data_IF_712067735450
#
_entry.id   IF_712067735450
#
_cell.length_a   1.000
_cell.length_b   1.000
_cell.length_c   1.000
_cell.angle_alpha   90.00
_cell.angle_beta   90.00
_cell.angle_gamma   90.00
#
_symmetry.space_group_name_H-M   'P 1'
#
loop_
_entity.id
_entity.type
_entity.pdbx_description
1 polymer ?
#
# COMPACT_ATOMS: atom_id res chain seq x y z
N UNK A 1 2.07 10.89 -22.57
CA UNK A 1 1.65 11.59 -21.13
C UNK A 1 0.65 12.47 -21.91
N UNK A 2 -0.25 12.78 -19.82
CA UNK A 2 -0.97 13.50 -20.23
C UNK A 2 -0.95 15.01 -20.61
N UNK A 3 -2.05 15.58 -20.90
CA UNK A 3 -2.31 17.27 -21.05
C UNK A 3 -1.80 17.78 -19.81
N UNK A 4 -1.09 17.60 -18.67
CA UNK A 4 -0.35 18.06 -17.47
C UNK A 4 0.98 17.81 -17.43
N UNK A 5 1.72 19.10 -16.20
CA UNK A 5 2.93 19.19 -16.60
C UNK A 5 3.49 17.53 -15.75
N UNK A 6 4.46 17.33 -15.84
CA UNK A 6 5.11 15.97 -15.26
C UNK A 6 5.41 15.63 -14.17
N UNK A 7 5.81 17.05 -13.39
CA UNK A 7 6.33 16.74 -11.70
C UNK A 7 5.33 17.08 -11.05
N UNK A 8 5.30 16.59 -9.94
CA UNK A 8 3.79 15.97 -9.38
C UNK A 8 2.56 14.95 -9.98
N UNK A 9 3.66 13.67 -9.84
CA UNK A 9 2.78 12.35 -10.35
C UNK A 9 1.43 12.37 -10.00
N UNK A 10 0.08 12.40 -10.22
CA UNK A 10 -1.28 12.62 -9.40
C UNK A 10 -1.19 10.87 -8.69
N UNK A 11 -0.91 9.96 -9.95
CA UNK A 11 -0.84 8.74 -9.57
C UNK A 11 0.07 8.30 -8.41
N UNK A 12 1.04 8.80 -8.15
CA UNK A 12 1.95 8.70 -7.10
C UNK A 12 1.19 9.06 -6.23
N UNK A 13 1.10 10.66 -6.04
CA UNK A 13 0.01 11.52 -4.44
C UNK A 13 -1.07 10.77 -4.48
N UNK A 14 -1.90 10.13 -5.32
CA UNK A 14 -3.04 9.35 -5.12
C UNK A 14 -2.93 8.02 -4.33
N UNK A 15 -1.72 7.12 -4.75
CA UNK A 15 -1.12 6.30 -4.28
C UNK A 15 -0.52 6.24 -2.49
N UNK A 16 0.00 7.32 -2.55
CA UNK A 16 0.68 7.47 -1.31
C UNK A 16 -0.16 7.78 0.14
N UNK A 17 -1.29 8.64 -0.78
CA UNK A 17 -2.37 9.09 0.83
C UNK A 17 -2.79 7.83 0.82
N UNK A 18 -3.53 7.22 -0.13
CA UNK A 18 -4.26 5.66 0.13
C UNK A 18 -3.83 5.20 0.89
N UNK A 19 -2.40 4.45 0.72
CA UNK A 19 -1.45 3.54 1.79
C UNK A 19 -1.43 4.04 2.78
N UNK A 20 -0.87 5.52 2.77
CA UNK A 20 -0.95 6.09 4.31
C UNK A 20 -1.94 6.05 5.27
N UNK A 21 -3.23 6.16 4.75
CA UNK A 21 -4.42 5.83 5.31
C UNK A 21 -4.83 4.17 5.79
N UNK A 22 -4.30 3.55 4.73
CA UNK A 22 -4.71 1.94 5.04
C UNK A 22 -3.66 1.59 6.45
N UNK A 23 -1.80 1.91 6.00
CA UNK A 23 -1.22 1.49 7.00
C UNK A 23 -1.34 2.50 8.30
N UNK A 24 -2.10 3.35 8.79
CA UNK A 24 -2.97 4.26 10.07
C UNK A 24 -4.10 3.38 10.35
N UNK A 25 -4.60 2.51 9.66
CA UNK A 25 -5.65 1.88 10.09
C UNK A 25 -5.48 -0.13 10.68
N UNK A 26 -4.45 -0.26 10.11
CA UNK A 26 -3.90 -1.97 9.57
C UNK A 26 -2.83 -2.23 10.19
N UNK A 27 -2.35 -2.93 11.17
CA UNK A 27 -1.15 -3.35 11.71
C UNK A 27 -0.35 -3.96 10.50
N UNK A 28 0.57 -2.95 10.45
CA UNK A 28 1.77 -3.22 9.25
C UNK A 28 2.89 -4.46 9.39
N UNK A 29 2.80 -4.70 10.71
CA UNK A 29 3.39 -6.19 10.62
C UNK A 29 2.90 -7.58 10.60
N UNK A 30 1.45 -7.34 10.41
CA UNK A 30 1.04 -8.71 10.81
C UNK A 30 1.50 -9.04 9.45
N UNK A 31 1.16 -10.55 8.93
CA UNK A 31 2.18 -11.25 8.39
C UNK A 31 0.79 -11.65 7.42
N UNK A 32 1.40 -11.39 6.24
CA UNK A 32 -0.01 -11.44 4.97
C UNK A 32 -0.39 -12.99 4.53
N UNK A 33 0.05 -14.01 4.52
CA UNK A 33 0.02 -15.26 4.27
C UNK A 33 -1.11 -15.75 6.36
N UNK A 34 -0.73 -15.43 6.73
CA UNK A 34 -1.52 -15.40 8.04
C UNK A 34 -3.10 -15.35 8.30
N UNK A 35 -2.90 -13.82 7.49
CA UNK A 35 -4.17 -13.04 7.58
C UNK A 35 -4.94 -13.96 6.10
N UNK A 36 -4.38 -14.23 5.11
CA UNK A 36 -4.93 -15.24 4.15
C UNK A 36 -5.28 -16.55 4.61
N UNK A 37 -4.74 -16.97 4.78
CA UNK A 37 -5.25 -18.25 6.01
C UNK A 37 -6.40 -18.42 6.98
N UNK A 38 -6.15 -16.97 7.63
CA UNK A 38 -7.87 -16.44 8.42
C UNK A 38 -8.86 -16.75 7.66
N UNK A 39 -8.72 -15.68 6.29
CA UNK A 39 -9.64 -15.30 5.78
C UNK A 39 -10.12 -16.46 5.09
N UNK A 40 -9.73 -17.27 4.52
CA UNK A 40 -9.80 -19.21 4.01
C UNK A 40 -10.79 -20.04 4.67
N UNK A 41 -10.40 -19.84 5.79
CA UNK A 41 -11.17 -20.67 6.82
C UNK A 41 -12.07 -19.94 7.87
N UNK A 42 -12.06 -19.03 7.72
CA UNK A 42 -13.90 -18.06 8.37
C UNK A 42 -14.97 -18.10 7.25
N UNK A 43 -14.60 -19.39 6.40
CA UNK A 43 -15.89 -18.96 5.47
C UNK A 43 -16.55 -18.33 4.85
N UNK A 44 -16.60 -16.95 4.87
CA UNK A 44 -16.73 -15.49 4.99
C UNK A 44 -17.22 -14.97 3.67
N UNK A 45 -18.02 -15.82 2.60
CA UNK A 45 -17.94 -15.90 1.11
C UNK A 45 -18.40 -13.83 1.01
N UNK A 46 -17.47 -13.25 1.15
CA UNK A 46 -17.89 -12.35 0.78
C UNK A 46 -17.82 -11.87 -1.19
N UNK A 47 -17.19 -12.95 -1.52
CA UNK A 47 -17.16 -12.78 -2.93
C UNK A 47 -17.32 -14.01 -3.90
N UNK A 48 -18.26 -13.98 -4.59
CA UNK A 48 -18.78 -15.52 -5.34
C UNK A 48 -17.86 -15.96 -6.55
N UNK A 49 -16.33 -16.08 -5.98
CA UNK A 49 -15.25 -15.78 -6.75
C UNK A 49 -14.42 -17.38 -6.16
N UNK A 50 -13.62 -18.30 -6.35
CA UNK A 50 -12.64 -19.41 -6.17
C UNK A 50 -12.09 -18.58 -4.54
N UNK A 51 -12.03 -19.04 -3.59
CA UNK A 51 -11.24 -18.50 -2.75
C UNK A 51 -9.96 -18.15 -2.92
N UNK A 52 -9.72 -17.20 -1.92
CA UNK A 52 -7.75 -16.39 -1.67
C UNK A 52 -6.97 -17.29 -2.69
N UNK A 53 -6.39 -17.49 -3.29
CA UNK A 53 -5.77 -18.01 -3.97
C UNK A 53 -3.74 -18.57 -3.36
N UNK A 54 -4.10 -17.93 -2.17
CA UNK A 54 -2.71 -17.58 -1.69
C UNK A 54 -1.83 -16.68 -1.84
N UNK A 55 -0.42 -16.41 -1.67
CA UNK A 55 0.37 -15.49 -2.52
C UNK A 55 0.48 -15.79 -4.08
N UNK A 56 0.68 -14.81 -4.71
CA UNK A 56 0.91 -15.48 -6.00
C UNK A 56 1.92 -14.64 -7.02
N UNK A 57 2.83 -15.13 -8.11
CA UNK A 57 3.53 -14.47 -8.46
C UNK A 57 3.02 -14.40 -9.95
N UNK A 58 3.63 -13.22 -11.06
CA UNK A 58 3.28 -13.84 -12.24
C UNK A 58 3.78 -14.79 -12.82
N UNK A 59 3.06 -16.16 -13.94
CA UNK A 59 3.31 -16.72 -14.36
C UNK A 59 4.56 -16.89 -14.94
N UNK A 60 5.59 -17.75 -15.25
CA UNK A 60 6.63 -18.09 -15.43
C UNK A 60 6.88 -17.78 -17.21
N UNK A 61 7.69 -17.30 -18.22
CA UNK A 61 7.65 -17.02 -19.35
C UNK A 61 8.59 -18.42 -20.30
N UNK A 62 8.00 -19.36 -19.60
CA UNK A 62 8.80 -20.81 -20.00
C UNK A 62 7.84 -21.57 -21.32
N UNK A 63 6.89 -20.97 -21.52
CA UNK A 63 6.16 -21.76 -22.87
C UNK A 63 6.72 -21.24 -24.26
N UNK A 64 6.88 -19.82 -23.89
CA UNK A 64 6.84 -19.06 -25.45
C UNK A 64 5.66 -17.91 -25.68
N UNK A 65 4.83 -18.09 -24.30
CA UNK A 65 3.80 -17.17 -24.70
C UNK A 65 4.06 -16.23 -23.72
N UNK A 66 3.04 -15.14 -23.90
CA UNK A 66 2.95 -13.60 -23.70
C UNK A 66 2.50 -13.41 -22.46
N UNK A 67 1.80 -14.63 -22.03
CA UNK A 67 0.90 -14.72 -20.47
C UNK A 67 1.00 -15.69 -20.57
N UNK A 68 1.47 -16.56 -18.64
CA UNK A 68 0.89 -17.97 -18.46
C UNK A 68 0.32 -17.43 -17.22
N UNK A 69 -0.94 -17.96 -16.62
CA UNK A 69 -1.51 -18.18 -15.42
C UNK A 69 -0.70 -18.01 -14.08
N UNK A 70 -1.34 -16.31 -13.22
CA UNK A 70 -0.28 -16.47 -11.88
C UNK A 70 0.06 -18.03 -11.16
N UNK A 71 1.28 -17.95 -10.58
CA UNK A 71 2.11 -19.03 -10.30
C UNK A 71 1.82 -19.17 -8.86
N UNK A 72 2.03 -20.15 -7.85
CA UNK A 72 2.15 -19.68 -6.57
C UNK A 72 3.55 -19.22 -6.43
N UNK A 73 3.68 -18.43 -5.04
CA UNK A 73 4.29 -17.85 -4.50
C UNK A 73 5.10 -18.53 -3.86
N UNK A 74 6.52 -19.05 -4.45
CA UNK A 74 7.27 -20.07 -2.76
C UNK A 74 8.54 -19.47 -2.61
N UNK A 75 8.85 -18.11 -2.85
CA UNK A 75 9.69 -17.59 -2.22
C UNK A 75 10.23 -17.72 -0.64
N UNK A 76 11.41 -17.70 -0.27
CA UNK A 76 11.63 -18.16 1.58
C UNK A 76 11.70 -17.51 2.22
N UNK A 77 11.12 -15.51 1.62
CA UNK A 77 10.77 -14.79 2.32
C UNK A 77 8.62 -14.52 2.18
N UNK A 78 8.59 -15.28 1.64
CA UNK A 78 6.94 -15.58 1.70
C UNK A 78 6.24 -15.37 2.84
N UNK A 79 6.42 -16.38 3.91
CA UNK A 79 6.09 -15.97 5.68
C UNK A 79 6.68 -14.53 5.86
N UNK A 80 7.38 -14.31 5.81
CA UNK A 80 8.31 -12.75 6.33
C UNK A 80 7.63 -11.68 5.40
N UNK A 81 6.14 -11.34 4.15
CA UNK A 81 5.60 -10.28 3.84
C UNK A 81 4.71 -9.80 4.70
N UNK A 82 4.62 -8.67 5.05
CA UNK A 82 3.82 -7.92 5.95
C UNK A 82 2.84 -7.02 5.48
N UNK A 83 2.15 -7.03 5.86
CA UNK A 83 1.01 -5.94 5.09
C UNK A 83 1.45 -4.58 5.18
N UNK A 84 1.85 -3.66 6.01
CA UNK A 84 2.98 -2.44 5.49
C UNK A 84 3.48 -2.66 4.14
N UNK A 85 4.66 -3.91 4.34
CA UNK A 85 5.38 -4.23 3.21
C UNK A 85 4.58 -4.35 1.65
N UNK A 86 3.65 -5.19 1.56
CA UNK A 86 2.89 -4.84 0.43
C UNK A 86 1.96 -3.95 0.20
N UNK A 87 1.54 -3.07 1.13
CA UNK A 87 0.89 -1.55 0.97
C UNK A 87 1.89 -0.63 0.20
N UNK A 88 3.42 -0.81 0.56
CA UNK A 88 4.15 -0.02 -0.15
C UNK A 88 4.85 -0.49 -1.59
N UNK A 89 4.47 -1.78 -1.60
CA UNK A 89 4.79 -2.55 -3.30
C UNK A 89 3.84 -2.02 -3.35
N UNK A 90 2.48 -1.80 -3.56
CA UNK A 90 1.38 -1.70 -4.31
C UNK A 90 1.77 0.04 -4.61
N UNK A 91 2.14 0.77 -3.84
CA UNK A 91 2.01 2.08 -3.98
C UNK A 91 3.32 2.82 -5.15
N UNK A 92 4.36 1.49 -4.89
CA UNK A 92 5.51 2.25 -5.54
C UNK A 92 5.21 1.03 -7.12
N UNK A 93 4.64 0.37 -7.12
CA UNK A 93 3.39 0.01 -8.53
C UNK A 93 2.76 0.55 -9.21
N UNK A 94 1.97 1.44 -8.55
CA UNK A 94 1.79 2.42 -9.55
C UNK A 94 2.15 3.50 -9.55
N UNK A 95 2.63 4.00 -9.04
CA UNK A 95 3.61 4.94 -8.96
C UNK A 95 4.81 4.96 -10.18
N UNK A 96 6.01 3.77 -9.90
CA UNK A 96 6.65 3.34 -11.04
C UNK A 96 6.51 2.58 -12.54
N UNK A 97 5.02 2.17 -11.96
CA UNK A 97 3.92 1.52 -13.46
C UNK A 97 4.28 2.97 -14.55
N UNK A 98 4.40 4.33 -14.21
CA UNK A 98 4.15 5.19 -14.77
C UNK A 98 5.33 5.90 -15.69
N UNK A 99 6.58 5.39 -14.98
CA UNK A 99 8.03 5.30 -15.61
C UNK A 99 7.83 4.29 -16.52
N UNK A 100 7.69 3.39 -16.19
CA UNK A 100 7.30 2.10 -16.89
C UNK A 100 6.88 2.40 -18.59
N UNK A 101 5.21 3.29 -18.17
CA UNK A 101 5.05 4.03 -19.27
C UNK A 101 5.40 4.86 -20.17
N UNK A 102 6.07 5.22 -19.98
CA UNK A 102 7.18 6.59 -20.37
C UNK A 102 6.70 8.06 -20.22
N UNK A 103 6.24 8.10 -19.46
CA UNK A 103 5.31 9.26 -19.11
C UNK A 103 5.87 10.40 -17.12
N UNK A 104 6.43 9.33 -16.65
CA UNK A 104 7.30 10.16 -15.21
C UNK A 104 8.62 9.92 -15.24
N UNK A 105 9.06 10.09 -14.24
CA UNK A 105 10.50 10.43 -13.82
C UNK A 105 10.42 9.52 -12.16
N UNK A 106 11.40 9.15 -11.93
CA UNK A 106 11.86 8.75 -10.55
C UNK A 106 11.70 9.60 -9.87
N UNK A 107 11.73 10.54 -10.05
CA UNK A 107 11.87 12.30 -9.15
C UNK A 107 10.15 12.84 -8.69
N UNK A 108 9.65 12.97 -9.93
CA UNK A 108 8.03 12.94 -10.30
C UNK A 108 7.50 12.01 -9.12
N UNK A 109 7.46 10.74 -8.67
CA UNK A 109 7.29 9.38 -8.54
C UNK A 109 7.78 9.58 -6.91
N UNK A 110 8.74 9.34 -6.68
CA UNK A 110 8.90 9.46 -5.03
C UNK A 110 9.10 10.61 -4.34
N UNK A 111 8.83 11.76 -4.72
CA UNK A 111 8.72 12.79 -4.31
C UNK A 111 7.11 13.06 -3.95
N UNK A 112 5.97 12.51 -5.13
CA UNK A 112 4.80 12.74 -4.94
C UNK A 112 3.95 11.42 -3.75
N UNK A 113 4.58 10.55 -3.70
CA UNK A 113 4.38 9.40 -3.15
C UNK A 113 4.45 10.39 -1.21
N UNK A 114 5.42 10.74 -1.03
CA UNK A 114 5.50 11.82 -0.11
C UNK A 114 4.30 13.17 0.42
N UNK A 115 3.97 13.69 -0.94
CA UNK A 115 3.71 14.56 -0.94
C UNK A 115 2.17 13.79 -0.74
N UNK A 116 1.84 12.90 -0.81
CA UNK A 116 0.53 12.25 -0.57
C UNK A 116 0.48 11.36 1.22
N UNK A 117 1.48 11.11 1.24
CA UNK A 117 1.57 10.48 2.75
C UNK A 117 1.32 12.02 3.12
N UNK A 118 1.42 12.90 3.36
CA UNK A 118 1.88 14.48 4.16
C UNK A 118 0.25 14.86 4.05
N UNK A 119 -0.59 14.75 2.73
CA UNK A 119 -1.79 15.34 2.82
C UNK A 119 -2.43 14.43 3.65
N UNK A 120 -2.46 12.84 3.52
CA UNK A 120 -3.17 12.05 4.52
C UNK A 120 -2.94 12.34 6.21
N UNK A 121 -1.93 12.43 6.44
CA UNK A 121 -1.40 12.52 7.62
C UNK A 121 -2.20 14.09 8.39
N UNK A 122 -2.18 14.98 7.13
CA UNK A 122 -2.92 16.24 7.75
C UNK A 122 -4.66 15.96 8.23
N UNK A 123 -5.13 14.39 7.27
CA UNK A 123 -7.04 14.37 7.09
C UNK A 123 -6.43 13.63 8.60
N UNK A 124 -5.96 12.70 8.54
CA UNK A 124 -5.93 12.27 10.00
C UNK A 124 -5.86 12.72 10.67
N UNK A 125 -5.09 13.73 10.96
CA UNK A 125 -4.30 14.68 12.31
C UNK A 125 -6.11 15.66 12.70
N UNK A 126 -7.13 15.83 11.53
CA UNK A 126 -7.47 16.83 11.89
C UNK A 126 -9.10 15.81 12.31
N UNK A 127 -8.88 14.25 11.75
CA UNK A 127 -9.76 13.68 12.35
C UNK A 127 -9.98 12.99 13.72
N UNK A 128 -8.70 13.10 14.23
CA UNK A 128 -8.36 13.08 15.65
C UNK A 128 -9.30 13.50 16.37
N UNK A 129 -9.18 15.06 16.13
CA UNK A 129 -9.93 16.07 16.88
C UNK A 129 -12.14 15.93 16.86
N UNK A 130 -12.42 14.87 15.98
CA UNK A 130 -13.39 15.10 15.58
C UNK A 130 -14.14 13.76 15.94
N UNK A 131 -13.79 13.01 16.23
CA UNK A 131 -14.01 11.26 16.49
C UNK A 131 -14.23 11.23 18.27
N UNK A 132 -15.63 10.76 18.28
CA UNK A 132 -15.95 10.29 19.42
C UNK A 132 -15.37 9.46 20.43
N UNK A 133 -15.01 8.80 19.91
CA UNK A 133 -14.30 7.27 20.49
C UNK A 133 -12.42 8.22 21.24
N UNK A 134 -12.84 8.77 22.16
CA UNK A 134 -11.80 9.67 22.61
C UNK A 134 -11.10 8.23 23.76
N UNK A 135 -9.24 8.52 23.80
CA UNK A 135 -8.91 9.04 22.41
C UNK A 135 -8.08 8.15 21.53
N UNK A 136 -8.51 8.21 20.69
CA UNK A 136 -8.22 7.87 18.54
C UNK A 136 -6.37 8.63 18.43
N UNK A 137 -5.83 7.01 18.06
CA UNK A 137 -4.46 7.30 17.76
C UNK A 137 -4.39 6.94 16.53
N UNK A 138 -3.25 6.81 15.78
CA UNK A 138 -3.09 6.45 14.84
C UNK A 138 -1.51 6.23 14.81
N UNK A 139 -0.76 5.39 14.83
CA UNK A 139 0.48 4.67 14.59
C UNK A 139 0.88 4.17 13.15
N UNK A 140 1.69 4.48 12.40
CA UNK A 140 2.36 4.15 11.18
C UNK A 140 3.86 4.29 10.92
N UNK A 141 4.29 4.00 9.90
CA UNK A 141 5.32 3.80 9.90
C UNK A 141 5.37 4.70 8.36
N UNK A 142 6.22 6.10 7.88
CA UNK A 142 6.29 6.92 6.73
C UNK A 142 7.08 5.76 5.91
N UNK A 143 7.16 6.68 4.56
CA UNK A 143 8.27 5.80 3.41
C UNK A 143 9.41 6.20 4.17
N UNK A 144 9.72 7.02 4.57
CA UNK A 144 10.91 7.43 5.10
C UNK A 144 11.61 6.98 5.98
N UNK A 145 10.50 5.35 6.44
CA UNK A 145 10.51 4.78 7.78
C UNK A 145 11.01 5.21 9.18
N UNK A 146 10.54 6.47 9.49
CA UNK A 146 9.95 7.16 10.61
C UNK A 146 8.86 6.39 11.05
N UNK A 147 8.54 6.44 12.63
CA UNK A 147 7.25 6.24 12.94
C UNK A 147 6.47 7.48 13.43
N UNK A 148 5.40 7.06 12.79
CA UNK A 148 4.20 8.99 12.94
C UNK A 148 3.35 8.13 14.00
N UNK A 149 3.31 9.04 14.91
CA UNK A 149 2.08 8.38 15.60
C UNK A 149 1.43 10.43 15.95
N UNK A 150 -0.18 9.91 15.59
CA UNK A 150 -1.10 11.03 15.38
C UNK A 150 -2.14 10.65 16.02
N UNK A 151 -2.27 11.95 16.94
CA UNK A 151 -3.29 11.82 17.86
C UNK A 151 -3.71 13.56 19.01
N UNK A 152 -4.93 13.85 19.01
CA UNK A 152 -5.60 14.84 19.17
C UNK A 152 -4.98 16.20 18.69
N UNK A 153 -4.86 16.08 17.26
CA UNK A 153 -4.88 17.03 16.27
C UNK A 153 -3.25 17.40 16.01
N UNK A 154 -2.25 16.60 16.61
CA UNK A 154 -1.07 16.59 16.59
C UNK A 154 -0.26 15.02 15.84
N UNK A 155 0.34 15.47 15.13
CA UNK A 155 1.41 14.37 14.25
C UNK A 155 2.67 14.39 14.48
N UNK A 156 3.48 13.93 15.22
CA UNK A 156 4.53 13.77 15.67
C UNK A 156 5.54 12.64 14.57
N UNK A 157 6.44 12.58 14.76
CA UNK A 157 7.42 11.71 14.09
C UNK A 157 8.47 11.43 15.12
N UNK A 158 8.31 9.95 15.59
CA UNK A 158 9.72 9.81 16.49
C UNK A 158 10.83 8.28 16.05
#
# INVERSE_FOLDING_TARGET
SPNHPAYGAGHATVAGACVTVLKAWFDEDAKLMELIDIAQANDRTKEPGPLLQGLLQPGSHNSGELFEPPSAYNGGDAKNMTVGGELNKLASNVAMGRSMGGVHWRTDNTRSLRLGEQIAIEILRKRTEEYAERPVSFTFRSFDRHMIHITQGQAMSR
#
